data_IF_282974443763
#
_entry.id   IF_282974443763
#
_cell.length_a   1.000
_cell.length_b   1.000
_cell.length_c   1.000
_cell.angle_alpha   90.00
_cell.angle_beta   90.00
_cell.angle_gamma   90.00
#
_symmetry.space_group_name_H-M   'P 1'
#
loop_
_entity.id
_entity.type
_entity.pdbx_description
1 polymer ?
#
# COMPACT_ATOMS: atom_id res chain seq x y z
N UNK A 1 -16.73 27.17 13.62
CA UNK A 1 -15.21 26.90 12.96
C UNK A 1 -15.51 25.58 13.92
N UNK A 2 -14.87 24.57 13.16
CA UNK A 2 -14.72 23.05 13.67
C UNK A 2 -12.80 22.89 13.82
N UNK A 3 -12.68 23.20 14.51
CA UNK A 3 -10.93 22.68 14.42
C UNK A 3 -10.70 21.90 15.30
N UNK A 4 -10.41 21.08 14.24
CA UNK A 4 -9.76 19.70 15.19
C UNK A 4 -9.18 19.67 16.63
N UNK A 5 -9.07 18.80 17.74
CA UNK A 5 -8.90 18.68 18.50
C UNK A 5 -7.11 18.34 18.78
N UNK A 6 -6.95 17.52 18.10
CA UNK A 6 -5.55 17.01 17.56
C UNK A 6 -5.51 16.99 16.03
N UNK A 7 -4.03 17.01 15.30
CA UNK A 7 -4.04 16.29 14.24
C UNK A 7 -2.58 15.41 13.95
N UNK A 8 -3.28 14.61 13.49
CA UNK A 8 -2.41 12.80 14.34
C UNK A 8 -1.95 12.32 13.14
N UNK A 9 -0.49 12.29 12.75
CA UNK A 9 -0.21 11.63 11.07
C UNK A 9 0.44 10.07 12.39
N UNK A 10 -0.30 9.01 11.19
CA UNK A 10 -0.32 7.73 12.09
C UNK A 10 0.71 7.17 11.26
N UNK A 11 1.87 6.54 11.29
CA UNK A 11 2.48 5.74 10.26
C UNK A 11 2.77 4.37 10.46
N UNK A 12 3.27 3.45 9.64
CA UNK A 12 3.27 2.26 9.50
C UNK A 12 5.18 1.49 10.48
N UNK A 13 5.70 2.40 10.96
CA UNK A 13 7.05 2.41 11.03
C UNK A 13 7.93 3.61 11.66
N UNK A 14 8.78 3.44 12.18
CA UNK A 14 9.49 4.46 12.98
C UNK A 14 10.29 5.39 11.49
N UNK A 15 11.09 4.71 10.54
CA UNK A 15 11.45 5.47 9.57
C UNK A 15 10.83 6.20 9.15
N UNK A 16 9.68 5.62 8.72
CA UNK A 16 8.38 6.59 7.82
C UNK A 16 8.01 8.28 8.53
N UNK A 17 7.51 7.95 10.32
CA UNK A 17 7.90 8.62 10.69
C UNK A 17 8.68 9.53 11.07
N UNK A 18 9.84 9.47 10.68
CA UNK A 18 11.24 10.27 10.72
C UNK A 18 11.26 10.76 9.33
N UNK A 19 10.85 10.49 8.20
CA UNK A 19 11.11 11.09 7.27
C UNK A 19 9.92 11.85 6.86
N UNK A 20 8.64 11.72 7.09
CA UNK A 20 7.12 12.39 7.78
C UNK A 20 8.02 13.76 8.10
N UNK A 21 8.58 13.31 9.59
CA UNK A 21 8.75 15.05 10.02
C UNK A 21 9.63 15.44 9.47
N UNK A 22 10.52 15.21 8.21
CA UNK A 22 11.59 15.71 7.83
C UNK A 22 10.72 16.83 6.64
N UNK A 23 9.98 16.16 6.11
CA UNK A 23 8.99 16.47 4.92
C UNK A 23 8.20 17.08 5.22
N UNK A 24 7.53 17.06 6.27
CA UNK A 24 6.72 18.34 7.00
C UNK A 24 7.45 19.59 7.13
N UNK A 25 8.62 19.71 7.92
CA UNK A 25 9.30 20.45 8.48
C UNK A 25 10.13 21.63 7.47
N UNK A 26 10.13 20.56 5.83
CA UNK A 26 10.88 21.36 4.89
C UNK A 26 9.52 21.96 4.08
N UNK A 27 8.24 21.88 4.14
CA UNK A 27 7.21 21.95 3.42
C UNK A 27 6.05 23.46 4.73
N UNK A 28 7.21 23.92 5.97
CA UNK A 28 6.83 24.80 6.43
C UNK A 28 6.17 24.47 7.40
N UNK A 29 5.40 23.26 7.91
CA UNK A 29 5.03 22.65 9.16
C UNK A 29 6.20 22.28 10.49
N UNK A 30 6.61 24.12 10.49
CA UNK A 30 7.50 23.24 11.81
C UNK A 30 7.27 23.50 13.14
N UNK A 31 5.84 22.84 12.98
CA UNK A 31 5.17 22.45 14.37
C UNK A 31 5.03 21.42 14.43
N UNK A 32 4.95 20.47 13.34
CA UNK A 32 5.51 18.63 13.46
C UNK A 32 6.73 18.76 14.37
N UNK A 33 5.96 17.04 15.47
CA UNK A 33 6.72 16.36 16.11
C UNK A 33 6.08 15.44 16.19
N UNK A 34 7.45 14.70 17.04
CA UNK A 34 7.06 13.28 17.62
C UNK A 34 5.63 13.42 18.56
N UNK A 35 5.08 12.27 18.90
CA UNK A 35 3.99 11.90 19.66
C UNK A 35 5.17 12.09 21.40
N UNK A 36 4.40 13.10 22.59
CA UNK A 36 5.22 12.76 23.33
C UNK A 36 4.05 13.33 24.46
N UNK A 37 4.54 11.89 25.61
CA UNK A 37 3.11 11.84 26.59
C UNK A 37 3.16 12.97 27.57
N UNK A 38 4.78 13.39 28.01
CA UNK A 38 4.84 14.43 28.93
C UNK A 38 4.14 16.03 28.56
N UNK A 39 4.25 16.27 27.45
CA UNK A 39 4.27 17.43 26.03
C UNK A 39 2.20 17.67 26.14
N UNK A 40 1.85 18.95 26.07
CA UNK A 40 0.57 18.80 25.86
C UNK A 40 1.35 20.05 24.38
N UNK A 41 1.23 19.59 23.14
CA UNK A 41 0.98 20.40 21.93
C UNK A 41 0.21 21.82 21.71
N UNK A 42 1.22 22.40 20.99
CA UNK A 42 0.68 23.77 20.75
C UNK A 42 -0.65 23.49 19.67
N UNK A 43 -2.01 24.27 19.74
CA UNK A 43 -3.13 23.98 18.64
C UNK A 43 -2.40 24.04 16.93
N UNK A 44 -2.67 22.83 16.51
CA UNK A 44 -2.35 23.08 15.13
C UNK A 44 -1.23 21.92 14.74
N UNK A 45 -0.41 21.85 16.03
CA UNK A 45 0.81 20.80 16.08
C UNK A 45 0.29 19.53 15.36
N UNK A 46 0.85 18.94 14.22
CA UNK A 46 0.85 17.56 13.66
C UNK A 46 1.93 16.56 14.72
N UNK A 47 1.19 15.99 15.39
CA UNK A 47 1.60 14.65 15.83
C UNK A 47 1.80 13.46 15.22
N UNK A 48 2.94 12.91 15.31
CA UNK A 48 3.64 12.18 14.64
C UNK A 48 3.79 10.61 15.29
N UNK A 49 2.91 9.34 15.06
CA UNK A 49 2.88 8.43 16.14
C UNK A 49 3.35 7.29 14.86
N UNK A 50 3.92 6.16 15.60
CA UNK A 50 4.04 4.45 14.61
C UNK A 50 3.35 4.34 15.46
N UNK A 51 2.49 3.22 14.36
CA UNK A 51 1.08 2.73 14.92
C UNK A 51 1.93 1.15 16.02
N UNK A 52 2.68 0.83 15.44
CA UNK A 52 3.54 -0.26 16.32
C UNK A 52 3.71 0.11 18.09
N UNK A 53 4.08 1.49 18.03
CA UNK A 53 4.17 2.38 19.55
C UNK A 53 2.78 2.19 20.36
N UNK A 54 1.62 1.65 19.79
CA UNK A 54 0.13 1.84 20.70
C UNK A 54 -0.14 0.06 21.18
N UNK A 55 -0.57 -0.10 22.51
CA UNK A 55 -1.11 -1.00 22.55
C UNK A 55 -2.20 -0.50 23.59
N UNK A 56 -2.83 -2.13 23.95
CA UNK A 56 -4.32 -1.76 24.47
C UNK A 56 -4.17 -1.38 25.66
N UNK A 57 -2.81 -1.33 26.06
CA UNK A 57 -2.15 -0.69 28.23
C UNK A 57 -1.07 -0.08 27.95
N UNK A 58 -1.47 0.99 28.89
CA UNK A 58 -0.19 1.91 29.16
C UNK A 58 0.64 1.31 29.50
N UNK A 59 2.07 1.26 28.75
CA UNK A 59 3.43 0.65 28.95
C UNK A 59 4.68 2.27 29.08
N UNK A 60 5.72 1.48 28.98
CA UNK A 60 6.98 2.85 29.09
C UNK A 60 7.25 3.64 27.44
N UNK A 61 6.27 2.36 26.71
CA UNK A 61 6.99 2.91 24.92
C UNK A 61 5.68 2.35 24.45
N UNK A 62 4.23 2.51 25.21
CA UNK A 62 2.96 2.41 24.64
C UNK A 62 1.59 3.37 25.02
N UNK A 63 0.88 4.13 24.07
CA UNK A 63 -0.27 4.97 24.20
C UNK A 63 -1.56 4.44 24.12
N UNK A 64 -2.02 4.31 25.32
CA UNK A 64 -3.37 3.85 25.23
C UNK A 64 -4.30 5.18 24.35
N UNK A 65 -5.05 3.83 23.40
CA UNK A 65 -5.94 4.85 22.65
C UNK A 65 -7.10 5.98 23.42
N UNK A 66 -7.16 5.82 24.46
CA UNK A 66 -8.06 6.75 25.09
C UNK A 66 -7.26 8.45 25.43
N UNK A 67 -6.06 7.58 25.60
CA UNK A 67 -5.37 9.30 25.30
C UNK A 67 -5.59 10.28 24.61
N UNK A 68 -6.51 9.55 22.92
CA UNK A 68 -6.51 10.60 22.35
C UNK A 68 -8.36 10.44 22.04
N UNK A 69 -8.96 10.60 23.09
CA UNK A 69 -10.65 10.69 22.83
C UNK A 69 -10.39 12.64 22.66
N UNK A 70 -11.33 12.51 21.78
CA UNK A 70 -12.13 13.91 20.95
C UNK A 70 -12.24 14.09 20.02
N UNK A 71 -12.13 15.08 18.78
CA UNK A 71 -12.47 15.38 17.40
C UNK A 71 -11.14 15.72 16.77
N UNK A 72 -10.89 14.18 16.55
CA UNK A 72 -9.44 14.32 15.66
C UNK A 72 -9.52 14.76 14.40
N UNK A 73 -8.35 14.81 13.45
CA UNK A 73 -8.11 14.75 12.45
C UNK A 73 -6.48 14.17 12.67
N UNK A 74 -6.94 12.89 11.16
CA UNK A 74 -6.27 11.19 11.50
C UNK A 74 -6.12 11.76 10.42
N UNK A 75 -4.18 11.59 9.60
CA UNK A 75 -3.63 11.15 8.81
C UNK A 75 -2.69 9.93 8.32
N UNK A 76 -3.51 8.82 7.82
CA UNK A 76 -2.93 7.65 7.95
C UNK A 76 -2.04 7.18 6.26
N UNK A 77 -0.79 7.37 6.95
CA UNK A 77 0.41 6.36 5.82
C UNK A 77 -0.10 5.36 5.72
N UNK A 78 0.30 4.30 4.58
CA UNK A 78 0.06 3.10 3.70
C UNK A 78 -1.46 2.45 4.47
N UNK A 79 -2.68 3.16 4.46
CA UNK A 79 -3.67 3.34 5.13
C UNK A 79 -4.56 1.66 4.19
N UNK A 80 -3.85 0.90 3.40
CA UNK A 80 -4.18 -0.46 2.86
C UNK A 80 -3.19 -1.47 3.72
N UNK A 81 -2.40 -1.18 4.75
CA UNK A 81 -1.94 -2.25 5.60
C UNK A 81 -3.16 -2.61 6.76
N UNK A 82 -4.46 -2.18 6.70
CA UNK A 82 -5.10 -1.91 7.56
C UNK A 82 -6.17 -3.25 7.81
N UNK A 83 -6.08 -4.05 6.62
CA UNK A 83 -7.13 -4.47 5.97
C UNK A 83 -6.46 -6.55 5.88
N UNK A 84 -5.43 -6.76 6.50
CA UNK A 84 -4.87 -7.94 6.51
C UNK A 84 -5.68 -9.37 7.60
N UNK A 85 -4.99 -10.05 8.15
CA UNK A 85 -5.77 -10.74 9.64
C UNK A 85 -5.14 -9.49 11.11
N UNK A 86 -3.67 -9.34 10.43
CA UNK A 86 -3.23 -8.71 11.74
C UNK A 86 -3.59 -7.04 11.37
N UNK A 87 -5.07 -7.21 10.82
CA UNK A 87 -5.77 -5.89 10.59
C UNK A 87 -6.84 -5.49 11.36
N UNK A 88 -7.26 -6.46 12.34
CA UNK A 88 -7.99 -6.20 13.47
C UNK A 88 -7.81 -5.22 14.50
N UNK A 89 -6.17 -5.50 14.65
CA UNK A 89 -6.00 -4.60 15.92
C UNK A 89 -5.58 -2.68 15.25
N UNK A 90 -4.81 -2.86 14.05
CA UNK A 90 -4.89 -1.76 13.23
C UNK A 90 -5.66 -0.93 13.26
N UNK A 91 -6.85 -1.48 12.60
CA UNK A 91 -8.33 -0.88 12.20
C UNK A 91 -9.18 -0.67 13.34
N UNK A 92 -8.45 -1.37 14.34
CA UNK A 92 -9.64 -1.22 15.84
C UNK A 92 -9.15 0.62 16.26
N UNK A 93 -7.53 0.22 16.31
CA UNK A 93 -6.89 1.52 16.70
C UNK A 93 -6.98 2.89 16.03
N UNK A 94 -7.08 2.69 14.62
CA UNK A 94 -7.23 3.60 13.57
C UNK A 94 -8.97 3.99 14.24
N UNK A 95 -9.98 3.57 13.69
CA UNK A 95 -11.01 3.59 13.94
C UNK A 95 -11.56 4.14 15.51
N UNK A 96 -10.84 3.63 16.83
CA UNK A 96 -10.94 4.53 17.80
C UNK A 96 -10.45 5.68 18.01
N UNK A 97 -8.84 6.16 17.04
CA UNK A 97 -8.63 7.40 16.84
C UNK A 97 -9.81 8.57 16.11
N UNK A 98 -10.10 8.19 15.38
CA UNK A 98 -11.66 8.18 14.91
C UNK A 98 -12.77 8.59 15.12
N UNK A 99 -13.15 8.35 15.91
CA UNK A 99 -14.08 8.08 16.91
C UNK A 99 -15.14 9.37 17.02
N UNK A 100 -14.67 10.26 17.35
CA UNK A 100 -15.07 11.61 16.91
C UNK A 100 -14.60 12.75 16.49
N UNK A 101 -14.14 12.36 15.04
CA UNK A 101 -13.09 13.07 14.30
C UNK A 101 -13.29 12.59 12.48
N UNK A 102 -12.51 12.67 11.98
CA UNK A 102 -12.02 12.30 10.68
C UNK A 102 -10.91 12.01 10.29
N UNK A 103 -10.59 10.73 9.04
CA UNK A 103 -10.06 10.42 8.88
C UNK A 103 -9.21 10.47 7.41
N UNK A 104 -7.97 11.05 6.67
CA UNK A 104 -7.57 10.79 5.38
C UNK A 104 -6.66 9.29 5.69
N UNK A 105 -6.50 8.64 4.36
CA UNK A 105 -5.79 7.88 4.20
C UNK A 105 -5.06 8.13 3.10
N UNK A 106 -4.01 7.62 2.85
CA UNK A 106 -3.28 7.32 1.89
C UNK A 106 -2.56 6.22 1.45
N UNK A 107 -2.42 5.73 0.11
CA UNK A 107 -1.40 4.60 -0.13
C UNK A 107 -1.50 4.57 -1.35
N UNK A 108 0.20 4.15 -1.80
CA UNK A 108 -0.31 3.94 -3.55
C UNK A 108 -0.54 2.75 -3.91
N UNK A 109 -1.01 1.64 -3.12
CA UNK A 109 -1.24 0.06 -3.46
C UNK A 109 -2.32 -0.07 -2.50
N UNK A 110 -3.62 0.53 -2.46
CA UNK A 110 -5.06 0.71 -1.90
C UNK A 110 -5.74 -1.08 -2.66
N UNK A 111 -5.39 -1.36 -3.86
CA UNK A 111 -5.69 -2.54 -4.54
C UNK A 111 -4.62 -3.94 -4.06
N UNK A 112 -4.45 -3.74 -2.73
CA UNK A 112 -3.04 -4.61 -2.30
C UNK A 112 -4.20 -4.91 -0.71
N UNK A 113 -4.98 -3.78 -0.47
CA UNK A 113 -6.25 -4.24 0.69
C UNK A 113 -6.68 -4.89 0.31
N UNK A 114 -7.53 -5.60 -0.55
CA UNK A 114 -8.42 -6.27 -0.87
C UNK A 114 -8.08 -8.03 -1.73
N UNK A 115 -6.78 -7.86 -1.51
CA UNK A 115 -6.38 -9.04 -2.19
C UNK A 115 -6.05 -10.38 -1.84
N UNK A 116 -6.83 -10.15 -0.25
CA UNK A 116 -6.90 -10.99 0.70
C UNK A 116 -8.34 -11.60 1.04
N UNK A 117 -8.96 -10.47 0.93
CA UNK A 117 -10.57 -10.54 2.01
C UNK A 117 -11.31 -11.25 1.23
N UNK A 118 -12.89 -11.15 1.67
CA UNK A 118 -13.85 -11.75 1.45
C UNK A 118 -14.52 -11.19 0.06
N UNK A 119 -14.05 -9.87 0.28
CA UNK A 119 -14.66 -9.22 -0.97
C UNK A 119 -14.28 -9.54 -2.61
N UNK A 120 -13.00 -9.74 -2.13
CA UNK A 120 -12.56 -10.39 -3.89
C UNK A 120 -13.46 -11.81 -3.85
N UNK A 121 -13.24 -12.58 -2.87
CA UNK A 121 -14.33 -13.86 -3.33
C UNK A 121 -15.42 -13.69 -3.34
N UNK A 122 -15.91 -12.51 -3.09
CA UNK A 122 -17.79 -12.29 -3.31
C UNK A 122 -18.03 -11.66 -4.76
N UNK A 123 -16.55 -10.90 -4.90
CA UNK A 123 -16.60 -10.14 -6.70
C UNK A 123 -16.23 -11.57 -7.51
N UNK A 124 -15.29 -12.15 -6.99
CA UNK A 124 -14.85 -13.64 -8.02
C UNK A 124 -16.56 -14.06 -8.29
N UNK A 125 -17.04 -14.75 -6.81
CA UNK A 125 -18.25 -15.65 -7.30
C UNK A 125 -19.35 -14.78 -7.87
N UNK A 126 -19.49 -13.69 -8.26
CA UNK A 126 -20.14 -12.93 -8.64
C UNK A 126 -19.88 -13.14 -9.97
N UNK A 127 -18.96 -13.06 -10.61
CA UNK A 127 -18.63 -13.13 -11.98
C UNK A 127 -18.84 -14.44 -12.56
N UNK A 128 -18.82 -15.39 -11.67
CA UNK A 128 -18.62 -16.92 -11.53
C UNK A 128 -20.99 -17.54 -11.67
N UNK A 129 -20.78 -16.75 -11.06
CA UNK A 129 -22.61 -16.53 -10.94
C UNK A 129 -23.40 -15.89 -12.56
N UNK A 130 -22.52 -15.14 -12.68
CA UNK A 130 -23.07 -14.23 -14.05
C UNK A 130 -22.41 -15.13 -15.29
N UNK A 131 -21.59 -15.91 -15.14
CA UNK A 131 -20.94 -17.24 -16.65
C UNK A 131 -22.34 -18.15 -16.03
N UNK A 132 -22.35 -18.54 -15.26
CA UNK A 132 -23.30 -19.77 -15.09
C UNK A 132 -24.66 -19.68 -15.42
N UNK A 133 -25.11 -18.42 -15.22
CA UNK A 133 -26.78 -17.88 -15.77
C UNK A 133 -26.52 -17.70 -17.52
N UNK A 134 -25.16 -17.63 -18.01
CA UNK A 134 -25.25 -17.14 -19.33
C UNK A 134 -25.12 -18.73 -19.91
N UNK A 135 -24.33 -19.92 -19.37
CA UNK A 135 -24.06 -21.11 -20.26
C UNK A 135 -25.03 -21.83 -19.84
N UNK A 136 -25.53 -22.05 -18.27
CA UNK A 136 -26.45 -22.76 -17.65
C UNK A 136 -27.79 -22.27 -17.45
N UNK A 137 -28.19 -21.49 -17.02
CA UNK A 137 -29.71 -20.42 -16.90
C UNK A 137 -29.21 -20.87 -15.37
N UNK A 138 -28.35 -20.88 -14.38
CA UNK A 138 -28.41 -20.80 -12.95
C UNK A 138 -27.53 -19.93 -12.50
N UNK A 139 -27.79 -19.49 -11.12
CA UNK A 139 -27.08 -18.62 -10.59
C UNK A 139 -26.37 -19.14 -9.75
N UNK A 140 -26.62 -20.64 -9.31
CA UNK A 140 -26.51 -21.47 -7.86
C UNK A 140 -25.49 -22.33 -8.21
N UNK A 141 -24.25 -21.68 -7.96
CA UNK A 141 -22.67 -22.87 -8.34
C UNK A 141 -22.95 -23.84 -8.00
N UNK A 142 -23.77 -24.72 -6.73
CA UNK A 142 -23.38 -25.58 -5.94
C UNK A 142 -24.45 -26.64 -7.25
N UNK A 143 -24.99 -26.18 -7.49
CA UNK A 143 -25.92 -27.43 -8.44
C UNK A 143 -25.41 -27.87 -9.69
N UNK A 144 -24.40 -27.23 -10.14
CA UNK A 144 -23.42 -27.15 -10.87
C UNK A 144 -22.38 -28.89 -10.98
N UNK A 145 -22.11 -29.75 -12.04
CA UNK A 145 -21.52 -30.61 -12.38
C UNK A 145 -19.88 -30.36 -12.48
N UNK A 146 -18.93 -31.06 -12.27
CA UNK A 146 -17.66 -30.87 -12.27
C UNK A 146 -17.08 -30.52 -13.37
N UNK A 147 -17.69 -30.83 -14.58
CA UNK A 147 -17.04 -30.29 -15.99
C UNK A 147 -17.73 -28.59 -16.11
N UNK A 148 -19.12 -28.19 -15.87
CA UNK A 148 -19.76 -27.28 -15.81
C UNK A 148 -18.82 -25.90 -15.09
N UNK A 149 -18.85 -26.44 -13.65
CA UNK A 149 -17.52 -26.06 -12.81
C UNK A 149 -16.30 -25.17 -13.45
N UNK A 150 -15.75 -26.33 -14.22
CA UNK A 150 -14.79 -26.35 -14.97
C UNK A 150 -14.33 -25.26 -16.19
N UNK A 151 -16.06 -25.03 -16.54
CA UNK A 151 -16.22 -23.51 -17.55
C UNK A 151 -16.38 -22.34 -16.73
N UNK A 152 -16.53 -22.78 -16.03
CA UNK A 152 -16.79 -21.11 -14.95
C UNK A 152 -15.31 -20.59 -14.75
N UNK A 153 -14.22 -21.18 -14.48
CA UNK A 153 -13.44 -20.90 -14.26
C UNK A 153 -12.23 -19.58 -14.52
N UNK A 154 -11.73 -18.99 -13.43
CA UNK A 154 -11.34 -17.39 -13.54
C UNK A 154 -10.09 -17.33 -14.21
N UNK A 155 -10.43 -16.66 -15.43
CA UNK A 155 -9.23 -16.08 -16.25
C UNK A 155 -8.26 -14.73 -15.30
N UNK A 156 -6.93 -14.68 -15.69
CA UNK A 156 -6.07 -13.78 -14.81
C UNK A 156 -7.13 -12.28 -15.09
N UNK A 157 -7.79 -12.04 -15.91
CA UNK A 157 -8.22 -11.12 -16.12
C UNK A 157 -9.74 -10.74 -15.40
N UNK A 158 -10.33 -12.03 -15.37
CA UNK A 158 -11.31 -12.53 -14.44
C UNK A 158 -11.38 -11.59 -13.26
N UNK A 159 -10.04 -12.95 -12.38
CA UNK A 159 -9.54 -12.00 -10.70
C UNK A 159 -9.10 -10.63 -10.94
N UNK A 160 -9.05 -9.79 -12.15
CA UNK A 160 -7.88 -8.90 -12.48
C UNK A 160 -9.26 -7.53 -11.64
N UNK A 161 -10.22 -7.52 -12.79
CA UNK A 161 -12.01 -7.23 -12.61
C UNK A 161 -12.10 -7.42 -11.36
N UNK A 162 -12.22 -8.61 -10.39
CA UNK A 162 -12.72 -8.83 -8.93
C UNK A 162 -12.15 -8.27 -7.95
N UNK A 163 -10.81 -7.85 -7.81
CA UNK A 163 -9.80 -6.92 -7.45
C UNK A 163 -10.41 -5.41 -7.61
N UNK A 164 -10.31 -5.12 -8.87
CA UNK A 164 -10.71 -3.82 -8.77
C UNK A 164 -12.37 -3.26 -8.21
N UNK A 165 -13.22 -4.58 -8.94
CA UNK A 165 -14.60 -3.75 -7.73
C UNK A 165 -15.00 -4.21 -6.49
N UNK A 166 -14.21 -5.22 -6.24
CA UNK A 166 -13.70 -5.19 -4.52
C UNK A 166 -13.57 -3.50 -3.99
N UNK A 167 -12.08 -3.68 -4.49
CA UNK A 167 -11.61 -2.06 -4.20
C UNK A 167 -12.37 -1.08 -4.39
N UNK A 168 -13.03 -0.82 -5.23
CA UNK A 168 -14.44 0.38 -5.38
C UNK A 168 -15.56 -0.05 -4.84
N UNK A 169 -15.78 -0.99 -4.39
CA UNK A 169 -17.32 -1.26 -2.96
C UNK A 169 -16.34 -0.69 -1.69
N UNK A 170 -15.29 -0.88 -1.42
CA UNK A 170 -14.74 -0.55 -0.21
C UNK A 170 -14.26 0.59 -0.05
N UNK A 171 -13.76 1.61 -0.96
CA UNK A 171 -13.15 2.94 -1.26
C UNK A 171 -14.07 4.03 -1.77
N UNK A 172 -14.71 3.48 -3.13
CA UNK A 172 -15.40 4.10 -3.91
C UNK A 172 -15.91 5.34 -3.28
N UNK A 173 -17.03 5.14 -2.36
CA UNK A 173 -17.67 6.33 -1.63
C UNK A 173 -16.88 7.66 -1.22
N UNK A 174 -15.28 6.78 -0.68
CA UNK A 174 -14.42 7.58 -0.11
C UNK A 174 -13.43 8.08 -0.52
N UNK A 175 -13.26 7.57 -2.14
CA UNK A 175 -12.01 8.44 -2.75
C UNK A 175 -11.92 9.42 -3.27
N UNK A 176 -11.58 10.42 -2.38
CA UNK A 176 -11.54 11.95 -2.60
C UNK A 176 -10.25 12.26 -4.05
N UNK A 177 -9.22 11.44 -4.28
CA UNK A 177 -8.09 11.83 -5.10
C UNK A 177 -7.60 10.52 -5.34
N UNK A 178 -7.13 10.64 -6.98
CA UNK A 178 -6.96 9.60 -7.63
C UNK A 178 -5.49 10.04 -8.37
N UNK A 179 -4.36 9.24 -8.04
CA UNK A 179 -2.67 10.23 -8.32
C UNK A 179 -2.23 8.92 -8.02
N UNK A 180 -2.69 8.01 -9.43
CA UNK A 180 -2.47 6.52 -10.11
C UNK A 180 -0.67 6.68 -10.80
N UNK A 181 -0.19 5.70 -10.75
CA UNK A 181 1.26 6.32 -11.28
C UNK A 181 1.25 6.68 -12.88
N UNK A 182 0.01 5.57 -13.53
CA UNK A 182 -0.14 6.52 -14.45
C UNK A 182 -0.19 8.38 -14.84
N UNK A 183 -0.93 8.67 -13.69
CA UNK A 183 -0.88 10.86 -13.98
C UNK A 183 0.50 10.84 -13.14
N UNK A 184 1.18 10.37 -12.44
CA UNK A 184 2.58 10.29 -12.32
C UNK A 184 3.56 10.53 -13.18
N UNK A 185 3.36 9.73 -14.49
CA UNK A 185 3.83 8.91 -14.88
C UNK A 185 3.95 10.48 -16.02
N UNK A 186 2.71 10.79 -16.32
CA UNK A 186 2.21 11.65 -17.25
C UNK A 186 2.76 12.85 -17.14
N UNK A 187 2.77 13.19 -15.58
CA UNK A 187 3.29 14.57 -15.35
C UNK A 187 4.75 14.46 -15.25
N UNK A 188 5.60 13.56 -15.76
CA UNK A 188 7.09 13.92 -15.38
C UNK A 188 7.72 13.08 -14.37
N UNK A 189 7.26 12.97 -13.78
CA UNK A 189 7.76 12.45 -12.30
C UNK A 189 8.19 10.47 -12.34
N UNK A 190 7.41 10.08 -13.21
CA UNK A 190 7.95 8.77 -13.17
C UNK A 190 9.05 8.22 -13.98
N UNK A 191 9.50 7.19 -13.95
CA UNK A 191 10.62 6.77 -14.86
C UNK A 191 9.98 5.37 -15.28
N UNK A 192 10.79 5.40 -16.94
CA UNK A 192 10.66 3.89 -17.19
C UNK A 192 11.03 3.09 -16.69
N UNK A 193 10.58 1.59 -16.78
CA UNK A 193 10.90 0.42 -15.90
C UNK A 193 11.07 -0.72 -17.03
N UNK A 194 12.19 -1.32 -17.23
CA UNK A 194 12.31 -2.50 -17.94
C UNK A 194 12.24 -4.03 -17.10
N UNK A 195 11.15 -4.64 -17.22
CA UNK A 195 10.73 -5.67 -16.33
C UNK A 195 11.10 -6.95 -17.56
N UNK A 196 12.39 -7.54 -16.82
CA UNK A 196 13.39 -8.56 -17.62
C UNK A 196 12.48 -9.92 -16.74
N UNK A 197 11.68 -10.43 -17.40
CA UNK A 197 11.18 -11.89 -16.85
C UNK A 197 11.17 -13.23 -17.61
N UNK A 198 11.43 -14.19 -16.93
CA UNK A 198 11.25 -15.64 -18.02
C UNK A 198 10.19 -16.41 -17.48
N UNK A 199 9.87 -17.20 -18.54
CA UNK A 199 8.71 -17.75 -18.05
C UNK A 199 7.96 -18.47 -17.08
N UNK A 200 7.51 -18.83 -16.21
CA UNK A 200 7.10 -19.25 -14.87
C UNK A 200 7.61 -20.43 -14.29
N UNK A 201 7.49 -21.92 -15.78
CA UNK A 201 8.03 -23.09 -15.27
C UNK A 201 9.55 -22.92 -15.77
N UNK A 202 10.35 -21.97 -16.57
CA UNK A 202 11.65 -22.27 -17.04
C UNK A 202 12.86 -21.82 -15.57
N UNK A 203 12.07 -20.95 -14.61
CA UNK A 203 12.32 -20.53 -13.30
C UNK A 203 12.96 -21.74 -12.32
N UNK A 204 11.79 -22.58 -12.40
CA UNK A 204 12.33 -23.82 -11.40
C UNK A 204 13.29 -24.86 -11.69
N UNK A 205 14.26 -24.72 -12.76
CA UNK A 205 15.00 -25.58 -13.46
C UNK A 205 16.53 -24.91 -12.42
N UNK A 206 17.13 -25.16 -11.59
CA UNK A 206 18.40 -25.04 -10.88
C UNK A 206 19.32 -23.66 -11.87
N UNK A 207 19.64 -24.68 -13.01
CA UNK A 207 20.43 -23.76 -14.31
C UNK A 207 20.12 -22.58 -14.91
N UNK A 208 18.86 -22.56 -15.12
CA UNK A 208 18.20 -21.32 -15.31
C UNK A 208 17.83 -20.29 -14.37
N UNK A 209 17.64 -20.68 -13.20
CA UNK A 209 18.14 -19.39 -12.05
C UNK A 209 19.33 -19.19 -11.86
N UNK A 210 20.44 -20.09 -12.29
CA UNK A 210 22.05 -18.94 -12.32
C UNK A 210 22.28 -18.37 -13.86
N UNK A 211 21.68 -18.77 -14.72
CA UNK A 211 21.46 -18.03 -16.02
C UNK A 211 20.70 -16.65 -15.53
N UNK A 212 19.61 -16.94 -15.44
CA UNK A 212 19.00 -15.50 -14.83
C UNK A 212 19.78 -14.64 -14.10
N UNK A 213 20.36 -14.88 -13.08
CA UNK A 213 20.63 -13.92 -12.30
C UNK A 213 22.28 -13.56 -12.73
N UNK A 214 23.20 -14.45 -13.68
CA UNK A 214 24.49 -14.25 -14.28
C UNK A 214 23.87 -12.87 -15.46
N UNK A 215 22.23 -13.43 -16.13
CA UNK A 215 21.93 -12.18 -17.02
C UNK A 215 21.90 -10.53 -15.89
N UNK A 216 20.52 -10.67 -14.75
CA UNK A 216 20.30 -9.55 -14.18
C UNK A 216 22.27 -8.78 -13.47
N UNK A 217 23.56 -9.52 -12.91
CA UNK A 217 24.33 -9.28 -13.03
C UNK A 217 25.00 -8.64 -13.77
N UNK A 218 24.82 -8.95 -15.23
CA UNK A 218 25.81 -8.27 -16.44
C UNK A 218 24.90 -7.11 -16.90
N UNK A 219 23.75 -7.06 -16.39
CA UNK A 219 22.52 -5.97 -17.01
C UNK A 219 23.34 -4.17 -15.94
N UNK A 220 23.28 -5.26 -14.61
CA UNK A 220 23.66 -4.26 -13.49
C UNK A 220 25.08 -3.59 -13.41
N UNK A 221 25.73 -4.24 -14.06
CA UNK A 221 27.43 -4.13 -14.34
C UNK A 221 27.47 -3.06 -15.44
N UNK A 222 26.73 -3.31 -16.35
CA UNK A 222 26.46 -2.42 -17.74
C UNK A 222 25.94 -1.10 -17.27
N UNK A 223 25.25 -1.09 -16.44
CA UNK A 223 24.74 0.20 -15.61
C UNK A 223 25.74 0.76 -15.14
N UNK A 224 26.05 -0.08 -14.07
CA UNK A 224 27.59 1.09 -13.75
C UNK A 224 28.46 1.68 -14.44
N UNK A 225 28.79 0.90 -15.70
CA UNK A 225 29.80 1.04 -16.98
C UNK A 225 29.54 2.22 -17.34
N UNK A 226 27.89 2.42 -17.71
CA UNK A 226 27.76 3.66 -18.26
C UNK A 226 27.46 4.93 -17.64
N UNK A 227 26.96 4.81 -16.37
CA UNK A 227 27.73 5.71 -15.31
C UNK A 227 28.36 5.62 -15.16
N UNK A 228 29.47 5.32 -14.98
CA UNK A 228 31.28 5.63 -14.82
C UNK A 228 31.89 6.21 -16.03
N UNK A 229 31.01 6.00 -17.14
CA UNK A 229 31.49 6.57 -18.25
C UNK A 229 31.29 7.80 -18.64
N UNK A 230 30.22 7.75 -18.36
CA UNK A 230 29.40 9.36 -18.59
C UNK A 230 29.16 10.03 -17.41
N UNK A 231 29.73 10.05 -16.19
CA UNK A 231 29.32 10.64 -14.99
C UNK A 231 29.05 12.27 -15.45
N UNK A 232 29.71 12.96 -16.20
CA UNK A 232 30.05 14.19 -15.78
C UNK A 232 28.62 14.80 -16.88
N UNK A 233 27.94 14.05 -17.63
CA UNK A 233 27.57 14.55 -18.62
C UNK A 233 25.54 13.86 -17.54
N UNK A 234 25.68 13.28 -16.65
CA UNK A 234 24.81 12.62 -15.59
C UNK A 234 24.71 13.24 -14.68
N UNK A 235 25.39 14.44 -13.86
CA UNK A 235 25.51 15.24 -13.17
C UNK A 235 24.91 16.12 -13.27
N UNK A 236 24.10 16.63 -14.55
CA UNK A 236 23.15 17.93 -14.59
C UNK A 236 21.62 17.25 -14.38
N UNK A 237 21.74 16.19 -14.47
CA UNK A 237 20.54 15.44 -14.10
C UNK A 237 20.19 14.69 -12.84
N UNK A 238 21.50 14.80 -11.81
CA UNK A 238 21.25 14.64 -10.65
C UNK A 238 21.21 12.81 -10.22
N UNK A 239 21.95 12.31 -11.14
CA UNK A 239 21.81 11.02 -11.63
C UNK A 239 22.66 10.19 -10.45
N UNK A 240 22.74 9.64 -9.72
CA UNK A 240 23.55 9.24 -8.58
C UNK A 240 23.82 7.34 -9.20
N UNK A 241 24.29 6.89 -8.69
CA UNK A 241 25.16 5.81 -8.54
C UNK A 241 24.16 4.47 -8.66
N UNK A 242 23.91 3.69 -10.02
CA UNK A 242 22.92 2.77 -9.83
C UNK A 242 23.17 1.76 -8.66
N UNK A 243 22.03 1.85 -7.78
CA UNK A 243 21.86 0.74 -6.90
C UNK A 243 21.43 -0.72 -6.65
N UNK A 244 21.76 -1.89 -6.97
CA UNK A 244 21.06 -2.93 -6.87
C UNK A 244 20.53 -3.44 -5.96
N UNK A 245 19.07 -3.74 -5.37
CA UNK A 245 18.76 -4.34 -4.20
C UNK A 245 17.84 -5.33 -4.69
N UNK A 246 18.51 -6.25 -3.72
CA UNK A 246 17.97 -7.82 -3.76
C UNK A 246 16.80 -7.62 -2.70
N UNK A 247 15.79 -8.64 -3.24
CA UNK A 247 14.47 -8.63 -2.19
C UNK A 247 13.82 -9.86 -2.44
N UNK A 248 14.73 -10.78 -1.31
CA UNK A 248 14.21 -12.53 -1.26
C UNK A 248 13.12 -12.72 -0.22
N UNK A 249 12.71 -13.96 -0.38
CA UNK A 249 11.49 -14.70 0.45
C UNK A 249 12.30 -15.08 1.54
N UNK A 250 11.90 -14.87 2.79
CA UNK A 250 12.28 -15.83 4.16
C UNK A 250 11.37 -16.65 4.70
#
# INVERSE_FOLDING_TARGET
DHFPDKIILLTPNEGLSRQHLEELHLSGFGFSQFFNKAQTPARGTIEIIDINKRGDEMGDKTVAVDAFEGNNLVLVDEGHRGTGTAAGAWMARRDALVRGGFAFEYSATFGQAVAKGMTVAAAEEDIQKKRAKMLFNTTSLRSLDDGQKAQLALTAEDKRRARITATREIYAKCILFDYSYKFFYEDGYGKESLILNMSGDAYQQADNAAKYFTACLLAFYQQLFLWSTHRDKLADFNIEKPLWVFVGNT
#
